data_IF_780366913783
#
_entry.id   IF_780366913783
#
_cell.length_a   1.000
_cell.length_b   1.000
_cell.length_c   1.000
_cell.angle_alpha   90.00
_cell.angle_beta   90.00
_cell.angle_gamma   90.00
#
_symmetry.space_group_name_H-M   'P 1'
#
loop_
_entity.id
_entity.type
_entity.pdbx_description
1 polymer ?
#
# COMPACT_ATOMS: atom_id res chain seq x y z
N UNK A 1 0.45 -0.59 17.08
CA UNK A 1 0.26 -0.76 15.79
C UNK A 1 1.35 -0.60 14.61
N UNK A 2 0.99 -1.55 13.55
CA UNK A 2 1.75 -1.13 12.41
C UNK A 2 1.63 -0.67 10.86
N UNK A 3 1.83 -0.21 9.74
CA UNK A 3 1.68 0.31 9.34
C UNK A 3 2.06 -0.94 8.16
N UNK A 4 1.28 -0.79 7.09
CA UNK A 4 1.17 -1.80 6.43
C UNK A 4 1.11 -1.17 4.26
N UNK A 5 1.77 -1.02 3.81
CA UNK A 5 1.68 -0.44 2.47
C UNK A 5 1.18 -1.85 1.24
N UNK A 6 -0.17 -2.29 1.01
CA UNK A 6 -0.14 -2.37 0.02
C UNK A 6 -0.27 -2.26 -1.26
N UNK A 7 0.38 -2.72 -2.34
CA UNK A 7 0.44 -2.01 -3.70
C UNK A 7 0.24 -3.14 -4.98
N UNK A 8 -0.50 -3.00 -5.53
CA UNK A 8 -0.60 -4.09 -7.17
C UNK A 8 0.88 -4.19 -7.77
N UNK A 9 0.92 -5.43 -8.19
CA UNK A 9 1.88 -5.48 -8.70
C UNK A 9 1.78 -5.80 -10.35
N UNK A 10 0.84 -4.90 -10.30
CA UNK A 10 0.42 -4.61 -12.18
C UNK A 10 -0.77 -4.01 -12.27
N UNK A 11 -0.50 -3.07 -13.02
CA UNK A 11 -1.41 -1.95 -13.74
C UNK A 11 -2.67 -2.47 -13.59
N UNK A 12 -3.73 -2.08 -12.50
CA UNK A 12 -5.21 -2.69 -12.61
C UNK A 12 -5.95 -1.63 -13.43
N UNK A 13 -7.43 -1.99 -13.35
CA UNK A 13 -8.29 -1.30 -14.09
C UNK A 13 -8.59 -0.08 -13.45
N UNK A 14 -8.93 1.44 -14.33
CA UNK A 14 -9.42 2.39 -13.77
C UNK A 14 -10.27 2.16 -12.54
N UNK A 15 -10.23 3.56 -11.71
CA UNK A 15 -10.99 3.14 -10.67
C UNK A 15 -10.79 2.44 -9.45
N UNK A 16 -10.08 1.28 -9.83
CA UNK A 16 -9.90 -0.16 -9.07
C UNK A 16 -8.59 0.01 -8.24
N UNK A 17 -9.33 -0.65 -6.76
CA UNK A 17 -7.99 0.35 -6.04
C UNK A 17 -6.31 -0.43 -6.30
N UNK A 18 -5.31 0.38 -6.13
CA UNK A 18 -3.98 0.30 -6.53
C UNK A 18 -3.23 0.06 -5.36
N UNK A 19 -3.18 0.78 -4.37
CA UNK A 19 -2.54 0.74 -3.69
C UNK A 19 -3.58 0.99 -2.05
N UNK A 20 -2.98 0.55 -1.02
CA UNK A 20 -3.27 0.82 0.52
C UNK A 20 -2.28 1.45 1.04
N UNK A 21 -2.82 2.24 2.10
CA UNK A 21 -2.09 2.09 3.38
C UNK A 21 -3.02 1.62 4.02
N UNK A 22 -2.38 0.56 5.63
CA UNK A 22 -3.80 0.00 6.64
C UNK A 22 -2.54 -0.27 7.72
N UNK A 23 -3.09 0.09 8.56
CA UNK A 23 -3.08 0.27 10.08
C UNK A 23 -3.41 -1.11 10.45
N UNK A 24 -2.39 -1.97 11.21
CA UNK A 24 -2.61 -2.81 11.55
C UNK A 24 -2.44 -3.39 12.74
N UNK A 25 -2.76 -4.38 13.74
CA UNK A 25 -1.72 -5.43 14.79
C UNK A 25 -0.70 -5.68 13.92
N UNK A 26 -0.80 -6.60 12.74
CA UNK A 26 -0.34 -7.61 12.47
C UNK A 26 -0.69 -7.76 10.93
N UNK A 27 0.27 -8.11 9.79
CA UNK A 27 0.07 -8.44 8.78
C UNK A 27 -1.04 -9.14 8.08
N UNK A 28 -1.43 -9.87 8.53
CA UNK A 28 -2.66 -10.80 8.60
C UNK A 28 -3.95 -10.31 8.63
N UNK A 29 -3.55 -9.72 9.70
CA UNK A 29 -4.65 -8.88 9.79
C UNK A 29 -4.99 -7.46 8.47
N UNK A 30 -3.81 -6.83 8.95
CA UNK A 30 -3.86 -5.85 6.95
C UNK A 30 -3.91 -6.20 5.95
N UNK A 31 -3.56 -7.85 5.46
CA UNK A 31 -4.49 -8.33 4.32
C UNK A 31 -5.94 -8.69 4.25
N UNK A 32 -6.27 -9.21 5.28
CA UNK A 32 -7.63 -9.77 5.99
C UNK A 32 -8.39 -8.52 5.47
N UNK A 33 -8.27 -7.12 5.99
CA UNK A 33 -8.94 -6.32 6.27
C UNK A 33 -8.83 -5.86 4.71
N UNK A 34 -7.91 -5.44 3.89
CA UNK A 34 -7.91 -4.77 2.77
C UNK A 34 -8.26 -5.86 1.90
N UNK A 35 -8.31 -7.20 2.08
CA UNK A 35 -9.13 -7.90 1.11
C UNK A 35 -10.73 -7.55 1.15
N UNK A 36 -11.53 -7.82 2.58
CA UNK A 36 -12.60 -7.14 2.99
C UNK A 36 -12.94 -6.13 1.61
N UNK A 37 -12.23 -4.62 1.35
CA UNK A 37 -12.54 -3.62 0.97
C UNK A 37 -12.13 -4.00 -0.95
N UNK A 38 -11.69 -5.07 -1.35
CA UNK A 38 -11.62 -5.70 -2.51
C UNK A 38 -12.96 -6.13 -2.84
N UNK A 39 -13.68 -6.89 -2.32
CA UNK A 39 -14.89 -7.40 -2.46
C UNK A 39 -16.01 -6.44 -2.09
N UNK A 40 -15.69 -5.64 -2.04
CA UNK A 40 -16.46 -3.86 -1.61
C UNK A 40 -16.34 -3.00 -2.58
N UNK A 41 -15.40 -3.03 -3.20
CA UNK A 41 -15.01 -2.21 -4.13
C UNK A 41 -15.92 -2.54 -5.85
N UNK A 42 -16.52 -2.15 -6.04
CA UNK A 42 -17.29 -1.96 -7.55
C UNK A 42 -16.44 -2.69 -8.49
N UNK A 43 -15.32 -1.93 -8.80
CA UNK A 43 -14.48 -2.22 -9.59
C UNK A 43 -13.52 -3.08 -9.25
N UNK A 44 -13.62 -3.64 -8.15
CA UNK A 44 -12.59 -4.39 -7.83
C UNK A 44 -13.18 -6.04 -7.46
N UNK A 45 -14.69 -5.71 -7.96
CA UNK A 45 -15.34 -7.68 -8.02
C UNK A 45 -14.98 -8.64 -8.21
N UNK A 46 -14.73 -9.96 -8.07
CA UNK A 46 -14.56 -11.13 -9.04
C UNK A 46 -13.14 -11.16 -9.52
N UNK A 47 -12.74 -9.85 -10.22
CA UNK A 47 -10.99 -10.03 -10.75
C UNK A 47 -10.23 -9.73 -10.40
N UNK A 48 -10.36 -9.41 -8.78
CA UNK A 48 -8.92 -9.23 -8.30
C UNK A 48 -8.80 -10.56 -7.51
N UNK A 49 -7.42 -10.81 -7.33
CA UNK A 49 -6.90 -11.94 -6.19
C UNK A 49 -5.78 -10.86 -5.15
N UNK A 50 -5.46 -11.64 -4.53
CA UNK A 50 -4.90 -11.07 -2.67
C UNK A 50 -3.34 -11.38 -3.38
N UNK A 51 -3.47 -11.81 -4.39
CA UNK A 51 -2.05 -12.81 -4.93
C UNK A 51 -1.37 -11.35 -5.70
N UNK A 52 -2.05 -11.04 -6.54
CA UNK A 52 -2.15 -9.45 -7.03
C UNK A 52 -1.63 -8.32 -6.22
N UNK A 53 -1.40 -8.42 -5.44
CA UNK A 53 -0.60 -7.40 -4.26
C UNK A 53 0.17 -7.64 -3.21
N UNK A 54 1.28 -7.30 -3.31
CA UNK A 54 2.45 -6.83 -2.01
C UNK A 54 2.02 -6.39 -0.95
N UNK A 55 2.46 -6.69 0.33
CA UNK A 55 2.16 -6.23 1.45
C UNK A 55 3.51 -5.93 2.41
N UNK A 56 3.95 -5.02 1.98
CA UNK A 56 5.17 -4.32 3.00
C UNK A 56 4.99 -3.82 4.32
N UNK A 57 5.46 -4.33 5.38
CA UNK A 57 5.69 -3.49 6.79
C UNK A 57 6.37 -2.22 6.48
N UNK A 58 6.24 -0.89 6.88
CA UNK A 58 6.44 0.35 6.75
C UNK A 58 7.26 0.26 7.85
N UNK A 59 8.53 0.62 8.35
CA UNK A 59 9.80 0.92 9.11
C UNK A 59 9.36 2.19 9.62
N UNK A 60 8.96 2.66 11.11
CA UNK A 60 8.20 3.51 11.27
C UNK A 60 9.73 4.41 12.13
N UNK A 61 10.53 3.45 12.31
CA UNK A 61 11.68 3.83 12.79
C UNK A 61 12.79 4.75 12.04
N UNK A 62 12.64 5.23 10.61
CA UNK A 62 13.67 6.15 9.98
C UNK A 62 12.78 6.47 9.34
N UNK A 63 13.47 7.95 9.13
CA UNK A 63 12.56 9.15 8.41
C UNK A 63 12.40 8.94 6.86
N UNK A 64 11.27 9.01 6.36
CA UNK A 64 10.57 8.66 4.96
C UNK A 64 9.58 8.90 4.43
N UNK A 65 9.62 9.08 3.17
CA UNK A 65 8.64 9.56 2.36
C UNK A 65 8.01 8.69 1.14
N UNK A 66 7.05 8.33 1.43
CA UNK A 66 6.03 7.55 0.38
C UNK A 66 5.70 8.19 -1.01
N UNK A 67 6.33 7.92 -2.02
CA UNK A 67 5.85 9.05 -2.93
C UNK A 67 5.54 8.16 -4.09
N UNK A 68 4.45 8.84 -4.89
CA UNK A 68 3.62 8.29 -6.10
C UNK A 68 4.09 9.39 -7.19
N UNK A 69 4.84 8.89 -8.13
CA UNK A 69 5.26 9.61 -9.24
C UNK A 69 3.92 9.45 -10.66
N UNK A 70 3.22 10.54 -10.90
CA UNK A 70 2.77 10.62 -12.15
C UNK A 70 3.20 9.98 -13.29
N UNK A 71 2.14 9.65 -14.56
CA UNK A 71 2.78 9.24 -15.70
C UNK A 71 2.15 7.95 -15.75
N UNK A 72 2.79 7.25 -15.64
CA UNK A 72 2.70 5.34 -15.91
C UNK A 72 3.15 4.93 -14.75
N UNK A 73 3.31 4.96 -13.58
CA UNK A 73 3.83 4.90 -12.35
C UNK A 73 2.43 4.77 -11.50
N UNK A 74 1.98 3.21 -10.72
CA UNK A 74 1.28 3.80 -9.54
C UNK A 74 1.52 3.14 -8.37
N UNK A 75 2.65 3.03 -8.36
CA UNK A 75 2.88 2.57 -7.06
C UNK A 75 3.63 3.32 -6.09
N UNK A 76 3.86 3.54 -5.10
CA UNK A 76 4.62 4.47 -4.00
C UNK A 76 6.38 4.03 -4.29
N UNK A 77 6.98 4.58 -3.89
CA UNK A 77 8.33 4.79 -3.73
C UNK A 77 8.58 5.34 -2.25
N UNK A 78 9.40 4.06 -1.74
CA UNK A 78 9.78 4.66 -0.11
C UNK A 78 11.23 5.41 -0.34
N UNK A 79 11.54 6.33 0.13
CA UNK A 79 12.56 7.30 0.18
C UNK A 79 12.76 7.56 1.44
N UNK A 80 14.09 6.93 1.86
CA UNK A 80 14.39 7.40 3.14
C UNK A 80 15.77 9.01 3.13
N UNK A 81 15.43 9.44 4.31
CA UNK A 81 16.27 10.72 4.16
C UNK A 81 16.96 11.09 5.36
N UNK A 82 18.20 12.16 5.63
CA UNK A 82 18.53 12.06 6.91
C UNK A 82 17.59 13.32 7.87
N UNK A 83 17.18 13.19 8.59
CA UNK A 83 16.26 14.46 9.42
C UNK A 83 17.32 15.21 9.85
N UNK A 84 17.21 16.31 9.54
CA UNK A 84 17.78 17.57 10.15
C UNK A 84 17.95 17.96 11.56
N UNK A 85 19.31 18.20 12.41
CA UNK A 85 19.21 18.07 13.54
C UNK A 85 18.73 19.24 14.09
N UNK A 86 18.11 19.48 14.56
CA UNK A 86 17.94 21.11 15.51
C UNK A 86 18.97 21.01 16.44
N UNK A 87 20.13 22.48 15.86
CA UNK A 87 20.80 22.67 17.22
C UNK A 87 20.42 23.66 17.94
#
# INVERSE_FOLDING_TARGET
MNVYLIQSTDCLKPYAIQNAIVIAENRNTAIKEFSKELRHNPYCQQSYRSTWFSCKKINLNKPKMLIQYGGDTWQFDEVEYEQEQKQ
#
